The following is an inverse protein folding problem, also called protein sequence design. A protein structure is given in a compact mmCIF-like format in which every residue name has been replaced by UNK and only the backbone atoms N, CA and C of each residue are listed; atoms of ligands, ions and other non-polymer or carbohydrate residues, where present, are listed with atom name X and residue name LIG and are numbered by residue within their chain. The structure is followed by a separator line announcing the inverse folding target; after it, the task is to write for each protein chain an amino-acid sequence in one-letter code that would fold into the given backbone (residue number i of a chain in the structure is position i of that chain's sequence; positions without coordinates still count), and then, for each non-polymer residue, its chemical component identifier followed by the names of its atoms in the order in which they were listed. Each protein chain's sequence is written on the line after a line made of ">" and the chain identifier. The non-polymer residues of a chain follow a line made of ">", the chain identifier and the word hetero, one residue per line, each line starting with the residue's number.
data_IF_983739359233
#
_entry.id   IF_983739359233
#
_cell.length_a   1.000
_cell.length_b   1.000
_cell.length_c   1.000
_cell.angle_alpha   90.00
_cell.angle_beta   90.00
_cell.angle_gamma   90.00
#
_symmetry.space_group_name_H-M   'P 1'
#
loop_
_entity.id
_entity.type
_entity.pdbx_description
1 polymer ?
#
# COMPACT_ATOMS: atom_id res chain seq x y z
N UNK A 1 -7.80 -7.42 14.63
CA UNK A 1 -6.71 -7.42 15.12
C UNK A 1 -5.64 -6.67 15.16
N UNK A 2 -5.22 -5.89 16.07
CA UNK A 2 -4.02 -5.46 16.18
C UNK A 2 -2.62 -5.97 16.83
N UNK A 3 -1.76 -5.57 16.68
CA UNK A 3 -0.59 -5.75 17.08
C UNK A 3 0.46 -4.51 17.16
N UNK A 4 1.61 -4.56 18.45
CA UNK A 4 2.09 -3.17 18.67
C UNK A 4 3.57 -3.63 18.59
N UNK A 5 4.53 -3.06 17.89
CA UNK A 5 6.21 -2.72 18.70
C UNK A 5 6.24 -2.31 19.89
N UNK A 6 7.57 -2.81 20.44
CA UNK A 6 8.79 -2.28 21.32
C UNK A 6 8.28 -0.95 21.85
N UNK A 7 7.75 0.38 20.62
CA UNK A 7 7.01 1.68 20.73
C UNK A 7 5.93 1.39 20.95
N UNK A 8 4.93 0.96 21.04
CA UNK A 8 3.72 0.91 20.54
C UNK A 8 3.22 1.46 19.58
N UNK A 9 3.89 1.33 18.63
CA UNK A 9 3.36 1.61 17.15
C UNK A 9 2.65 0.49 16.44
N UNK A 10 1.22 0.46 16.10
CA UNK A 10 0.80 -0.69 15.13
C UNK A 10 1.79 -1.26 14.76
N UNK A 11 1.93 -2.81 14.77
CA UNK A 11 3.33 -3.46 13.78
C UNK A 11 2.05 -4.03 12.83
N UNK A 12 0.88 -4.47 12.88
CA UNK A 12 -0.04 -5.22 12.26
C UNK A 12 -1.48 -5.00 12.62
N UNK A 13 -2.07 -4.83 11.54
CA UNK A 13 -3.22 -5.01 11.70
C UNK A 13 -3.85 -6.31 11.00
N UNK A 14 -4.80 -6.99 11.21
CA UNK A 14 -5.77 -7.80 10.55
C UNK A 14 -7.08 -7.77 10.60
N UNK A 15 -8.06 -7.25 9.32
CA UNK A 15 -9.24 -6.95 9.32
C UNK A 15 -9.79 -8.32 8.19
N UNK A 16 -10.82 -8.79 8.60
CA UNK A 16 -11.82 -9.65 8.76
C UNK A 16 -13.45 -8.96 8.82
N UNK A 17 -14.17 -9.59 7.76
CA UNK A 17 -15.52 -8.64 7.22
C UNK A 17 -15.55 -9.04 5.37
N UNK A 18 -16.69 -8.27 5.17
CA UNK A 18 -16.40 -8.32 3.76
C UNK A 18 -15.16 -8.66 2.89
N UNK A 19 -14.21 -7.60 3.45
CA UNK A 19 -12.82 -8.44 2.65
C UNK A 19 -11.44 -8.26 3.53
N UNK A 20 -11.31 -9.91 4.09
CA UNK A 20 -10.00 -10.65 4.87
C UNK A 20 -8.77 -9.62 4.20
N UNK A 21 -8.17 -9.09 4.69
CA UNK A 21 -6.73 -8.53 4.72
C UNK A 21 -5.88 -8.15 5.74
N UNK A 22 -4.40 -8.65 5.43
CA UNK A 22 -3.12 -8.21 6.33
C UNK A 22 -2.78 -6.50 6.44
N UNK A 23 -2.62 -5.47 7.22
CA UNK A 23 -1.62 -4.69 7.00
C UNK A 23 -0.11 -4.70 7.88
N UNK A 24 1.00 -4.83 7.07
CA UNK A 24 2.07 -4.70 7.74
C UNK A 24 2.65 -3.12 7.85
N UNK A 25 3.52 -2.70 9.05
CA UNK A 25 3.21 -1.33 9.02
C UNK A 25 5.29 -1.63 9.54
N UNK A 26 6.18 -0.42 9.18
CA UNK A 26 7.19 -0.34 9.30
C UNK A 26 7.67 1.21 9.77
N UNK A 27 8.72 1.73 11.03
CA UNK A 27 8.46 2.98 11.32
C UNK A 27 10.15 3.25 11.31
N UNK A 28 10.77 4.17 11.14
CA UNK A 28 12.24 4.81 11.51
C UNK A 28 11.95 5.05 13.00
N UNK A 29 13.11 5.42 13.33
CA UNK A 29 13.86 5.63 14.86
C UNK A 29 13.05 6.83 15.73
N UNK A 30 12.38 7.63 14.38
CA UNK A 30 11.54 8.86 15.36
C UNK A 30 10.30 8.59 15.24
N UNK A 31 9.79 7.13 14.88
CA UNK A 31 8.47 7.04 15.31
C UNK A 31 7.65 7.44 14.48
N UNK A 32 7.92 7.80 13.01
CA UNK A 32 7.80 7.99 11.60
C UNK A 32 7.55 6.89 10.56
N UNK A 33 6.26 6.77 10.64
CA UNK A 33 6.30 5.62 9.66
C UNK A 33 6.32 5.26 8.21
N UNK A 34 7.39 4.50 7.83
CA UNK A 34 8.03 4.53 6.43
C UNK A 34 7.20 3.47 5.66
N UNK A 35 6.86 2.61 5.58
CA UNK A 35 5.64 2.06 4.83
C UNK A 35 4.94 1.07 5.55
N UNK A 36 3.59 1.14 4.78
CA UNK A 36 2.67 -0.07 5.05
C UNK A 36 2.38 -0.96 4.16
N UNK A 37 2.22 -2.50 4.08
CA UNK A 37 1.71 -3.42 2.90
C UNK A 37 0.74 -3.90 3.25
N UNK A 38 -0.33 -3.44 2.77
CA UNK A 38 -1.74 -4.37 2.70
C UNK A 38 -1.78 -5.34 1.91
N UNK A 39 -2.06 -6.43 2.21
CA UNK A 39 -2.22 -7.62 1.65
C UNK A 39 -3.85 -8.39 1.77
N UNK A 40 -3.86 -8.67 0.43
CA UNK A 40 -5.47 -9.01 0.59
C UNK A 40 -5.42 -10.36 -0.13
N UNK A 41 -6.37 -11.30 -0.84
CA UNK A 41 -6.02 -12.47 -1.44
C UNK A 41 -5.99 -12.33 -2.90
N UNK A 42 -6.21 -11.35 -3.41
CA UNK A 42 -5.64 -10.95 -4.93
C UNK A 42 -5.03 -9.74 -5.08
N UNK A 43 -4.46 -8.63 -4.42
CA UNK A 43 -3.62 -7.74 -4.32
C UNK A 43 -2.83 -7.64 -3.15
N UNK A 44 -1.52 -7.45 -3.19
CA UNK A 44 -0.87 -6.46 -2.39
C UNK A 44 -0.65 -5.11 -2.74
N UNK A 45 -0.88 -4.08 -1.62
CA UNK A 45 -0.96 -2.54 -2.02
C UNK A 45 0.55 -2.31 -1.03
N UNK A 46 1.36 -1.48 -1.29
CA UNK A 46 2.47 -1.13 -0.85
C UNK A 46 2.00 0.46 -0.85
N UNK A 47 2.64 1.30 0.33
CA UNK A 47 2.75 2.83 0.41
C UNK A 47 4.35 3.17 1.26
N UNK A 48 4.94 3.64 0.51
CA UNK A 48 6.20 4.03 0.50
C UNK A 48 5.90 6.02 1.30
N UNK A 49 6.59 6.01 2.39
CA UNK A 49 6.71 7.60 3.08
C UNK A 49 7.88 7.69 2.90
N UNK A 50 8.27 9.38 2.50
CA UNK A 50 9.50 9.97 2.41
C UNK A 50 9.38 11.68 3.23
N UNK A 51 10.19 11.65 4.35
CA UNK A 51 10.48 12.78 5.35
C UNK A 51 11.86 13.35 5.25
N UNK A 52 11.78 14.43 5.28
CA UNK A 52 12.90 15.50 5.40
C UNK A 52 13.63 15.24 6.98
N UNK A 53 14.95 15.31 7.29
CA UNK A 53 15.39 15.42 7.95
C UNK A 53 14.32 16.56 9.67
N UNK A 54 13.92 17.06 8.68
CA UNK A 54 12.82 18.03 10.54
C UNK A 54 11.70 17.42 10.32
N UNK A 55 11.38 16.08 9.74
CA UNK A 55 9.86 15.42 9.67
C UNK A 55 9.17 15.73 9.20
N UNK A 56 9.29 16.76 8.08
CA UNK A 56 7.87 16.98 7.06
C UNK A 56 7.88 15.99 6.19
N UNK A 57 6.83 15.72 5.76
CA UNK A 57 6.70 14.05 4.73
C UNK A 57 6.48 15.49 3.72
N UNK A 58 7.54 14.76 3.03
CA UNK A 58 8.28 15.28 1.54
C UNK A 58 7.62 14.75 0.39
N UNK A 59 7.37 13.23 0.57
CA UNK A 59 6.24 12.26 -0.54
C UNK A 59 5.43 11.18 -0.19
N UNK A 60 5.53 10.65 -1.11
CA UNK A 60 4.28 9.16 -1.06
C UNK A 60 5.11 8.37 -2.51
N UNK A 61 5.03 7.20 -2.31
CA UNK A 61 5.00 6.07 -3.13
C UNK A 61 4.09 5.54 -3.26
N UNK A 62 3.39 4.73 -4.15
CA UNK A 62 2.32 3.58 -4.16
C UNK A 62 2.45 2.62 -5.10
N UNK A 63 2.34 0.97 -4.80
CA UNK A 63 2.58 0.26 -5.34
C UNK A 63 1.78 -0.42 -5.55
N UNK A 64 1.00 -1.19 -6.65
CA UNK A 64 -0.05 -2.28 -6.51
C UNK A 64 0.43 -3.49 -7.22
N UNK A 65 0.48 -4.46 -6.48
CA UNK A 65 0.86 -5.75 -7.23
C UNK A 65 -0.85 -6.41 -7.33
N UNK A 66 -1.04 -7.15 -8.51
CA UNK A 66 -2.27 -8.29 -8.21
C UNK A 66 -1.56 -9.61 -8.41
N UNK A 67 -2.01 -10.16 -7.58
CA UNK A 67 -1.60 -11.22 -7.38
C UNK A 67 -2.31 -12.46 -8.62
N UNK A 68 -0.97 -12.95 -9.10
CA UNK A 68 -0.84 -13.74 -10.29
C UNK A 68 -2.25 -14.42 -10.81
N UNK A 69 -3.10 -14.11 -10.54
CA UNK A 69 -4.27 -14.94 -11.72
C UNK A 69 -3.38 -15.41 -13.30
N UNK A 70 -3.68 -16.40 -13.63
CA UNK A 70 -3.61 -16.54 -14.93
C UNK A 70 -3.18 -15.58 -15.98
N UNK A 71 -2.61 -16.00 -16.97
CA UNK A 71 -1.72 -14.97 -18.18
C UNK A 71 -2.92 -14.18 -18.66
N UNK A 72 -4.16 -14.11 -18.93
CA UNK A 72 -5.38 -13.49 -19.17
C UNK A 72 -6.17 -12.24 -18.48
N UNK A 73 -5.86 -12.22 -17.36
CA UNK A 73 -6.29 -11.25 -16.56
C UNK A 73 -5.49 -9.70 -16.41
N UNK A 74 -4.19 -9.93 -17.10
CA UNK A 74 -3.39 -8.58 -16.63
C UNK A 74 -3.61 -7.86 -17.65
N UNK A 75 -3.94 -7.93 -18.44
CA UNK A 75 -4.23 -6.97 -19.85
C UNK A 75 -5.66 -5.62 -19.81
N UNK A 76 -6.26 -6.25 -18.96
CA UNK A 76 -7.59 -5.45 -19.16
C UNK A 76 -7.82 -4.33 -18.31
N UNK A 77 -7.02 -4.55 -16.87
CA UNK A 77 -6.70 -3.13 -16.30
C UNK A 77 -5.43 -2.37 -16.37
N UNK A 78 -4.80 -2.81 -16.95
CA UNK A 78 -3.34 -1.65 -17.70
C UNK A 78 -4.07 -1.08 -18.67
N UNK A 79 -5.51 -1.49 -19.46
CA UNK A 79 -5.65 -0.65 -20.49
C UNK A 79 -6.76 0.95 -19.72
N UNK A 80 -7.23 -0.11 -18.69
CA UNK A 80 -8.23 1.11 -18.07
C UNK A 80 -7.84 2.29 -17.36
N UNK A 81 -6.62 2.28 -16.93
CA UNK A 81 -5.60 3.57 -16.26
C UNK A 81 -5.08 4.26 -17.14
N UNK A 82 -4.85 3.70 -18.58
CA UNK A 82 -4.50 4.66 -20.03
C UNK A 82 -5.66 5.21 -20.25
N UNK A 83 -6.41 4.71 -20.76
CA UNK A 83 -7.66 5.41 -20.94
C UNK A 83 -8.48 6.49 -19.95
N UNK A 84 -8.27 6.47 -18.75
CA UNK A 84 -8.34 7.57 -18.01
C UNK A 84 -7.67 8.86 -17.98
N UNK A 85 -6.42 8.48 -18.21
CA UNK A 85 -5.24 9.95 -18.34
C UNK A 85 -5.06 10.11 -19.69
N UNK A 86 -5.75 9.51 -20.73
CA UNK A 86 -5.57 10.44 -22.11
C UNK A 86 -6.89 11.30 -22.57
N UNK A 87 -8.37 11.33 -21.59
CA UNK A 87 -9.37 11.57 -21.39
C UNK A 87 -9.48 12.90 -20.33
N UNK A 88 -8.38 13.28 -19.84
CA UNK A 88 -8.13 14.56 -19.05
C UNK A 88 -6.88 15.62 -19.87
N UNK A 89 -6.95 15.23 -20.75
CA UNK A 89 -6.13 16.37 -21.92
C UNK A 89 -6.58 16.89 -23.21
N UNK A 90 -8.13 17.29 -22.44
CA UNK A 90 -8.99 18.14 -23.86
C UNK A 90 -9.60 19.66 -22.32
#
# INVERSE_FOLDING_TARGET
>A
MYTFDDFNNRSTLTAAGTDTYTVAYSYDKNNRLLEDTKTSTDETAKTLYFYDPNGNQIGRSMETLQARRTRKAFRRQRRLLLTKKAGIMD
#
